data_IF_447447242569
#
_entry.id   IF_447447242569
#
_cell.length_a   1.000
_cell.length_b   1.000
_cell.length_c   1.000
_cell.angle_alpha   90.00
_cell.angle_beta   90.00
_cell.angle_gamma   90.00
#
_symmetry.space_group_name_H-M   'P 1'
#
loop_
_entity.id
_entity.type
_entity.pdbx_description
1 polymer ?
#
# COMPACT_ATOMS: atom_id res chain seq x y z
N UNK A 1 0.74 -21.18 -68.31
CA UNK A 1 0.44 -21.41 -66.70
C UNK A 1 0.77 -20.26 -65.59
N UNK A 2 0.04 -19.98 -65.50
CA UNK A 2 0.39 -18.74 -64.41
C UNK A 2 0.16 -19.41 -62.76
N UNK A 3 1.25 -19.08 -62.26
CA UNK A 3 2.08 -18.73 -61.09
C UNK A 3 1.32 -17.96 -59.65
N UNK A 4 0.29 -19.05 -59.01
CA UNK A 4 -0.16 -18.33 -57.96
C UNK A 4 0.71 -17.89 -56.91
N UNK A 5 1.04 -16.85 -56.53
CA UNK A 5 1.93 -16.21 -55.25
C UNK A 5 0.58 -16.69 -54.36
N UNK A 6 0.97 -17.02 -53.46
CA UNK A 6 0.06 -16.87 -52.00
C UNK A 6 1.14 -15.93 -50.97
N UNK A 7 0.12 -14.85 -50.84
CA UNK A 7 0.25 -13.82 -50.00
C UNK A 7 0.06 -14.18 -48.52
N UNK A 8 1.00 -14.67 -48.04
CA UNK A 8 0.86 -15.16 -46.21
C UNK A 8 0.97 -13.67 -45.54
N UNK A 9 -0.17 -12.98 -45.44
CA UNK A 9 -0.43 -12.19 -44.65
C UNK A 9 -0.36 -12.60 -42.82
N UNK A 10 0.89 -12.37 -42.18
CA UNK A 10 1.13 -12.83 -41.07
C UNK A 10 0.88 -11.49 -40.05
N UNK A 11 -0.38 -12.01 -39.46
CA UNK A 11 -1.30 -11.32 -38.44
C UNK A 11 -0.18 -11.18 -37.42
N UNK A 12 0.43 -9.80 -36.85
CA UNK A 12 1.19 -9.89 -35.69
C UNK A 12 0.28 -9.45 -34.52
N UNK A 13 -0.37 -10.58 -33.77
CA UNK A 13 -0.83 -9.72 -32.59
C UNK A 13 0.05 -9.56 -31.40
N UNK A 14 -0.49 -8.25 -30.77
CA UNK A 14 0.61 -8.00 -29.75
C UNK A 14 -0.08 -8.60 -28.75
N UNK A 15 1.45 -9.43 -28.14
CA UNK A 15 1.06 -9.92 -27.18
C UNK A 15 1.11 -9.24 -25.96
N UNK A 16 -0.36 -8.72 -25.51
CA UNK A 16 -0.64 -8.13 -24.36
C UNK A 16 -0.10 -8.70 -23.24
N UNK A 17 1.08 -8.33 -22.34
CA UNK A 17 1.37 -9.18 -20.96
C UNK A 17 0.76 -8.53 -20.34
N UNK A 18 -0.41 -9.77 -19.83
CA UNK A 18 -1.22 -9.19 -18.92
C UNK A 18 -0.33 -9.90 -17.85
N UNK A 19 -0.22 -9.52 -16.55
CA UNK A 19 0.38 -8.87 -15.51
C UNK A 19 -0.60 -10.33 -14.80
N UNK A 20 0.48 -11.61 -14.74
CA UNK A 20 -0.02 -12.64 -14.28
C UNK A 20 -0.79 -12.99 -12.71
N UNK A 21 -2.14 -13.13 -12.81
CA UNK A 21 -2.75 -13.27 -11.05
C UNK A 21 -2.20 -13.64 -9.91
N UNK A 22 -0.88 -14.06 -9.56
CA UNK A 22 0.01 -14.40 -9.09
C UNK A 22 0.61 -12.98 -8.17
N UNK A 23 1.45 -12.12 -9.51
CA UNK A 23 1.82 -11.13 -9.46
C UNK A 23 1.41 -10.15 -8.33
N UNK A 24 -0.31 -9.95 -9.37
CA UNK A 24 -0.76 -8.88 -8.98
C UNK A 24 -1.29 -9.54 -6.84
N UNK A 25 -1.59 -10.77 -6.77
CA UNK A 25 -1.72 -11.54 -5.71
C UNK A 25 -0.41 -11.05 -4.34
N UNK A 26 0.62 -10.86 -4.76
CA UNK A 26 1.87 -10.96 -4.45
C UNK A 26 2.04 -9.32 -3.87
N UNK A 27 1.52 -8.81 -4.49
CA UNK A 27 1.63 -6.82 -5.12
C UNK A 27 0.62 -6.51 -3.43
N UNK A 28 -0.73 -6.78 -3.59
CA UNK A 28 -1.53 -6.82 -2.61
C UNK A 28 -1.41 -7.58 -1.21
N UNK A 29 -0.66 -8.54 -0.97
CA UNK A 29 -0.31 -9.16 0.13
C UNK A 29 0.91 -8.40 0.77
N UNK A 30 1.64 -7.72 -0.40
CA UNK A 30 2.49 -7.12 0.45
C UNK A 30 2.16 -5.71 0.83
N UNK A 31 1.51 -5.25 0.39
CA UNK A 31 0.65 -3.72 1.02
C UNK A 31 0.03 -3.65 1.93
N UNK A 32 -0.70 -5.28 2.17
CA UNK A 32 -1.35 -5.18 3.63
C UNK A 32 -0.74 -5.55 5.00
N UNK A 33 0.38 -6.68 4.36
CA UNK A 33 1.84 -6.30 5.59
C UNK A 33 1.96 -5.15 5.52
N UNK A 34 2.42 -4.33 4.80
CA UNK A 34 2.80 -2.67 5.23
C UNK A 34 1.65 -2.01 5.76
N UNK A 35 0.32 -2.51 5.60
CA UNK A 35 -0.45 -1.16 6.43
C UNK A 35 -0.68 -1.85 7.99
N UNK A 36 -0.19 -3.17 7.90
CA UNK A 36 -1.01 -4.07 9.09
C UNK A 36 0.67 -3.51 9.89
N UNK A 37 1.93 -3.54 9.61
CA UNK A 37 2.61 -2.70 10.72
C UNK A 37 2.60 -1.45 11.06
N UNK A 38 2.00 -0.51 9.94
CA UNK A 38 1.84 0.80 10.63
C UNK A 38 0.46 0.71 11.31
N UNK A 39 -0.27 0.06 11.31
CA UNK A 39 -1.32 0.21 12.19
C UNK A 39 -0.53 -0.41 13.63
N UNK A 40 -0.08 -1.36 13.84
CA UNK A 40 0.42 -1.62 14.99
C UNK A 40 1.58 -0.88 16.06
N UNK A 41 2.55 -0.10 14.64
CA UNK A 41 3.52 1.12 15.17
C UNK A 41 2.40 2.26 15.72
N UNK A 42 1.29 2.63 14.47
CA UNK A 42 0.36 3.55 15.02
C UNK A 42 0.01 3.57 16.62
N UNK A 43 -0.66 2.18 16.83
CA UNK A 43 -1.74 1.84 18.21
C UNK A 43 -0.94 1.99 19.14
N UNK A 44 1.10 1.35 19.01
CA UNK A 44 2.04 1.64 19.89
C UNK A 44 2.35 3.91 20.11
N UNK A 45 2.29 4.09 19.24
CA UNK A 45 2.38 5.52 19.18
C UNK A 45 1.34 6.19 20.39
N UNK A 46 -0.12 6.05 19.80
CA UNK A 46 -1.27 6.74 20.31
C UNK A 46 -1.09 6.68 21.75
N UNK A 47 -0.39 5.16 22.58
CA UNK A 47 -0.48 4.76 23.71
C UNK A 47 0.78 5.42 25.21
N UNK A 48 1.53 6.28 24.09
CA UNK A 48 3.07 6.20 24.55
C UNK A 48 3.31 7.48 24.08
N UNK A 49 3.29 8.05 23.00
CA UNK A 49 3.52 9.17 22.70
C UNK A 49 2.74 10.48 23.54
N UNK A 50 4.07 11.01 24.26
CA UNK A 50 3.45 12.02 24.64
C UNK A 50 3.45 13.52 23.99
N UNK A 51 4.12 13.39 22.88
CA UNK A 51 3.48 14.67 21.94
C UNK A 51 2.01 14.54 21.01
N UNK A 52 1.32 15.40 21.23
CA UNK A 52 -0.57 15.39 21.27
C UNK A 52 -0.32 15.30 19.45
N UNK A 53 0.51 15.81 18.74
CA UNK A 53 0.38 15.95 16.96
C UNK A 53 1.12 14.42 16.38
N UNK A 54 1.61 13.84 17.12
CA UNK A 54 2.35 12.46 17.11
C UNK A 54 1.11 11.41 17.41
N UNK A 55 0.15 11.77 18.39
CA UNK A 55 -0.95 10.84 19.01
C UNK A 55 -2.33 11.22 17.79
N UNK A 56 -1.99 12.60 17.26
CA UNK A 56 -3.32 12.61 16.16
C UNK A 56 -3.08 12.40 15.03
N UNK A 57 -1.51 12.38 14.46
CA UNK A 57 -1.43 11.31 13.29
C UNK A 57 -1.17 10.04 13.22
N UNK A 58 -1.18 9.50 13.96
CA UNK A 58 -1.11 8.39 14.70
C UNK A 58 -2.25 8.04 14.67
N UNK A 59 -3.27 8.50 14.93
CA UNK A 59 -4.64 8.05 15.10
C UNK A 59 -5.11 7.95 13.64
N UNK A 60 -4.81 9.18 12.84
CA UNK A 60 -5.45 9.28 11.59
C UNK A 60 -4.63 7.82 10.36
N UNK A 61 -3.65 7.73 10.53
CA UNK A 61 -2.94 6.44 10.47
C UNK A 61 -3.77 5.48 10.74
N UNK A 62 -3.97 4.87 11.78
CA UNK A 62 -4.91 3.98 12.42
C UNK A 62 -5.92 3.75 11.56
N UNK A 63 -6.79 4.99 11.51
CA UNK A 63 -8.44 4.88 10.87
C UNK A 63 -8.03 4.62 9.44
N UNK A 64 -6.89 5.35 8.62
CA UNK A 64 -7.28 4.98 7.23
C UNK A 64 -6.11 3.61 6.96
N UNK A 65 -5.67 3.00 7.76
CA UNK A 65 -5.10 1.65 7.54
C UNK A 65 -5.86 0.94 7.90
N UNK A 66 -6.93 1.03 8.48
CA UNK A 66 -7.93 -0.36 8.50
C UNK A 66 -9.09 -0.32 7.17
N UNK A 67 -8.85 1.15 7.04
CA UNK A 67 -10.15 1.33 5.92
C UNK A 67 -9.52 0.65 4.76
N UNK A 68 -8.42 1.18 4.75
CA UNK A 68 -7.77 0.38 3.37
C UNK A 68 -7.98 -1.30 3.27
N UNK A 69 -7.48 -1.55 4.42
CA UNK A 69 -7.13 -2.96 4.41
C UNK A 69 -8.58 -3.71 4.43
N UNK A 70 -9.74 -3.29 4.86
CA UNK A 70 -10.88 -3.45 4.28
C UNK A 70 -11.43 -3.54 2.85
N UNK A 71 -10.93 -2.49 2.21
CA UNK A 71 -11.16 -2.19 0.83
C UNK A 71 -10.17 -2.79 0.28
N UNK A 72 -8.81 -3.35 0.31
CA UNK A 72 -8.36 -3.69 -0.76
C UNK A 72 -8.81 -5.57 -0.14
N UNK A 73 -9.34 -6.50 0.52
CA UNK A 73 -9.28 -6.91 0.93
C UNK A 73 -11.16 -7.48 -0.10
N UNK A 74 -11.63 -6.25 -0.27
CA UNK A 74 -13.21 -6.26 -1.20
C UNK A 74 -12.64 -6.52 -2.24
N UNK A 75 -12.06 -5.74 -2.64
CA UNK A 75 -11.23 -5.87 -3.94
C UNK A 75 -10.78 -7.17 -4.70
N UNK A 76 -9.81 -7.49 -3.80
CA UNK A 76 -9.25 -8.93 -3.83
C UNK A 76 -10.54 -9.84 -3.41
N UNK A 77 -11.30 -9.69 -2.81
CA UNK A 77 -12.55 -10.83 -3.26
C UNK A 77 -13.26 -10.85 -4.34
N UNK A 78 -13.51 -9.86 -5.10
CA UNK A 78 -14.10 -9.73 -6.32
C UNK A 78 -13.15 -10.04 -7.01
N UNK A 79 -12.35 -9.85 -7.19
CA UNK A 79 -11.30 -10.82 -8.07
C UNK A 79 -11.06 -11.92 -7.85
N UNK A 80 -11.33 -12.91 -7.16
CA UNK A 80 -11.16 -14.18 -6.97
C UNK A 80 -9.48 -14.12 -6.04
N UNK A 81 -8.96 -13.46 -5.55
CA UNK A 81 -7.49 -13.28 -5.39
C UNK A 81 -7.61 -13.93 -3.19
N UNK A 82 -7.32 -14.67 -3.26
CA UNK A 82 -7.01 -15.09 -1.50
C UNK A 82 -6.00 -14.19 -1.16
N UNK A 83 -6.18 -13.04 -0.18
CA UNK A 83 -4.99 -12.96 0.64
C UNK A 83 -4.86 -13.35 1.69
N UNK A 84 -3.64 -13.49 2.87
CA UNK A 84 -3.43 -13.69 3.69
C UNK A 84 -4.53 -13.30 4.74
N UNK A 85 -4.93 -14.21 5.95
CA UNK A 85 -5.85 -13.72 7.06
C UNK A 85 -4.83 -12.52 7.80
N UNK A 86 -5.77 -11.52 8.70
CA UNK A 86 -4.93 -10.51 9.41
C UNK A 86 -4.06 -11.52 10.62
N UNK A 87 -3.12 -10.96 10.51
CA UNK A 87 -1.75 -11.55 11.31
C UNK A 87 -2.94 -11.12 12.92
N UNK A 88 -3.23 -12.03 13.62
CA UNK A 88 -3.24 -12.03 14.93
C UNK A 88 -2.27 -11.61 16.03
N UNK A 89 -1.37 -10.40 15.77
CA UNK A 89 -0.49 -10.18 16.87
C UNK A 89 -0.72 -9.92 18.11
N UNK A 90 -0.24 -10.98 18.72
CA UNK A 90 -0.01 -11.21 19.90
C UNK A 90 0.16 -9.35 20.89
N UNK A 91 -0.22 -8.86 21.51
CA UNK A 91 -0.21 -7.68 21.88
C UNK A 91 1.75 -7.77 22.77
N UNK A 92 2.52 -7.03 21.83
CA UNK A 92 3.83 -7.11 22.27
C UNK A 92 3.42 -6.39 23.49
N UNK A 93 3.86 -6.67 24.76
CA UNK A 93 4.48 -6.10 25.96
C UNK A 93 5.09 -4.90 25.46
N UNK A 94 4.77 -3.82 26.24
CA UNK A 94 5.72 -2.64 25.84
C UNK A 94 7.51 -2.97 26.39
N UNK A 95 8.05 -2.66 25.11
CA UNK A 95 9.64 -2.31 25.91
C UNK A 95 9.91 -1.67 26.97
N UNK A 96 10.39 -1.64 28.05
CA UNK A 96 11.12 -0.79 29.03
C UNK A 96 11.94 0.35 28.46
N UNK A 97 11.66 1.65 28.86
CA UNK A 97 12.10 2.84 28.21
C UNK A 97 10.88 3.83 27.57
N UNK A 98 11.30 5.05 27.15
CA UNK A 98 10.07 5.96 26.39
C UNK A 98 9.90 5.37 25.71
N UNK A 99 9.02 6.11 24.57
CA UNK A 99 8.80 5.99 23.01
C UNK A 99 9.77 6.78 22.17
N UNK A 100 10.39 5.93 21.52
CA UNK A 100 10.85 6.51 20.34
C UNK A 100 9.85 7.45 18.87
N UNK A 101 9.85 8.18 19.48
CA UNK A 101 8.85 8.89 18.03
C UNK A 101 9.40 9.38 17.01
N UNK A 102 11.03 9.79 16.74
CA UNK A 102 11.72 9.54 15.67
C UNK A 102 12.07 8.37 14.79
N UNK A 103 11.91 7.60 15.87
CA UNK A 103 11.78 5.88 14.76
C UNK A 103 10.99 5.80 14.61
N UNK A 104 9.72 6.02 15.00
CA UNK A 104 7.92 6.04 14.41
C UNK A 104 7.92 6.76 13.46
N UNK A 105 8.45 7.87 13.02
CA UNK A 105 8.22 8.58 12.20
C UNK A 105 8.80 8.46 10.91
N UNK A 106 10.14 8.15 10.68
CA UNK A 106 11.05 7.27 9.93
C UNK A 106 10.64 6.37 9.92
N UNK A 107 10.02 5.57 10.97
CA UNK A 107 9.32 4.10 9.76
C UNK A 107 8.09 4.76 9.28
N UNK A 108 7.37 5.23 9.49
CA UNK A 108 6.37 5.96 8.84
C UNK A 108 6.70 6.19 7.25
N UNK A 109 7.15 7.00 7.39
CA UNK A 109 7.71 7.56 6.07
C UNK A 109 8.59 6.70 5.03
N UNK A 110 8.77 5.92 5.81
CA UNK A 110 9.74 4.61 5.07
C UNK A 110 8.61 3.48 4.36
N UNK A 111 7.91 3.47 5.54
CA UNK A 111 6.38 2.35 4.75
C UNK A 111 5.61 3.01 4.08
N UNK A 112 5.05 4.62 4.15
CA UNK A 112 4.90 5.41 2.72
C UNK A 112 5.30 5.27 1.64
N UNK A 113 6.83 5.75 1.60
CA UNK A 113 7.19 5.21 0.43
C UNK A 113 7.07 4.11 -0.52
N UNK A 114 7.48 3.11 0.44
CA UNK A 114 7.34 1.71 -0.43
C UNK A 114 5.51 1.79 -1.26
N UNK A 115 4.80 2.11 -0.07
CA UNK A 115 3.08 2.14 -0.66
C UNK A 115 2.75 2.92 -2.09
N UNK A 116 3.37 4.27 -1.93
CA UNK A 116 3.38 5.29 -2.92
C UNK A 116 4.16 4.34 -4.45
N UNK A 117 5.16 4.20 -4.40
CA UNK A 117 5.57 3.31 -4.94
C UNK A 117 5.36 2.14 -5.62
N UNK A 118 4.73 0.99 -5.08
CA UNK A 118 4.04 0.03 -5.40
C UNK A 118 2.46 0.37 -6.10
N UNK A 119 1.69 1.49 -5.54
CA UNK A 119 0.63 1.86 -6.34
C UNK A 119 0.43 2.64 -7.61
N UNK A 120 1.90 3.19 -7.16
CA UNK A 120 2.38 3.99 -8.84
C UNK A 120 2.65 3.18 -9.68
N UNK A 121 3.06 2.41 -9.74
CA UNK A 121 3.46 1.01 -10.37
C UNK A 121 2.21 0.37 -10.98
N UNK A 122 0.99 0.00 -9.94
CA UNK A 122 0.05 -0.27 -9.92
C UNK A 122 -1.12 0.60 -11.16
N UNK A 123 -0.64 1.65 -10.80
CA UNK A 123 -1.46 2.76 -11.48
C UNK A 123 -1.11 2.90 -12.96
N UNK A 124 -0.16 3.13 -13.55
CA UNK A 124 0.92 3.09 -14.49
C UNK A 124 0.58 1.91 -15.09
N UNK A 125 0.87 0.27 -14.25
CA UNK A 125 1.01 -0.69 -15.35
C UNK A 125 0.27 -1.52 -15.19
N UNK A 126 -0.83 -1.78 -14.52
CA UNK A 126 -1.46 -2.82 -14.46
C UNK A 126 -2.55 -2.84 -15.51
N UNK A 127 -3.50 -3.52 -16.11
CA UNK A 127 -4.31 -4.46 -16.96
C UNK A 127 -5.54 -3.85 -16.38
N UNK A 128 -5.68 -4.03 -15.57
CA UNK A 128 -7.28 -4.13 -14.54
C UNK A 128 -7.46 -2.75 -14.05
N UNK A 129 -8.38 -2.11 -14.70
CA UNK A 129 -9.00 -1.04 -14.71
C UNK A 129 -9.25 -0.63 -12.94
N UNK A 130 -10.15 -1.67 -12.58
CA UNK A 130 -10.55 -1.66 -10.96
C UNK A 130 -8.95 -1.72 -10.02
N UNK A 131 -7.74 -1.89 -10.49
CA UNK A 131 -6.91 -1.64 -10.05
C UNK A 131 -6.51 -0.56 -9.79
N UNK A 132 -6.21 0.03 -11.10
CA UNK A 132 -5.72 1.82 -11.17
C UNK A 132 -6.46 2.35 -10.67
N UNK A 133 -7.99 2.36 -10.76
CA UNK A 133 -8.41 3.09 -9.94
C UNK A 133 -8.55 3.06 -8.56
N UNK A 134 -8.22 1.73 -8.04
CA UNK A 134 -8.11 1.85 -6.81
C UNK A 134 -6.38 2.58 -6.28
N UNK A 135 -5.94 2.23 -7.33
CA UNK A 135 -4.11 2.57 -6.62
C UNK A 135 -4.40 4.46 -6.54
N UNK A 136 -5.10 4.84 -7.62
CA UNK A 136 -5.66 6.12 -7.94
C UNK A 136 -5.84 6.81 -6.56
N UNK A 137 -7.23 6.41 -6.37
CA UNK A 137 -7.67 6.70 -5.02
C UNK A 137 -6.85 6.86 -3.69
N UNK A 138 -6.30 5.68 -3.67
CA UNK A 138 -5.24 5.64 -2.29
C UNK A 138 -3.74 6.20 -2.49
N UNK A 139 -3.34 6.50 -3.54
CA UNK A 139 -2.22 7.69 -3.33
C UNK A 139 -2.93 8.54 -3.27
N UNK A 140 -3.80 9.56 -3.42
CA UNK A 140 -4.45 10.53 -3.02
C UNK A 140 -4.32 10.94 -1.58
N UNK A 141 -4.40 9.81 -0.91
CA UNK A 141 -4.14 9.31 0.85
C UNK A 141 -3.15 9.28 1.41
N UNK A 142 -2.00 8.27 0.39
CA UNK A 142 -0.45 7.77 1.37
C UNK A 142 0.29 9.42 0.86
N UNK A 143 0.11 10.51 -0.28
CA UNK A 143 1.15 11.26 -0.10
C UNK A 143 1.07 12.40 0.78
N UNK A 144 -0.68 12.70 0.98
CA UNK A 144 -0.73 13.51 2.53
C UNK A 144 -0.06 12.56 3.86
N UNK A 145 -0.10 11.88 4.10
CA UNK A 145 0.21 10.94 4.83
C UNK A 145 2.06 10.93 5.33
N UNK A 146 2.61 10.74 4.26
CA UNK A 146 4.15 10.78 4.17
C UNK A 146 4.69 12.17 4.29
N UNK A 147 3.54 13.16 3.76
CA UNK A 147 4.22 14.69 3.99
C UNK A 147 4.05 15.10 5.89
N UNK A 148 3.21 14.48 6.12
CA UNK A 148 2.62 14.88 7.22
C UNK A 148 3.47 14.58 8.49
N UNK A 149 4.29 13.07 7.85
CA UNK A 149 5.09 12.81 9.04
C UNK A 149 6.45 13.20 8.46
N UNK A 150 6.79 13.34 7.51
CA UNK A 150 8.08 14.61 7.46
C UNK A 150 8.14 15.82 7.75
N UNK A 151 7.04 16.25 8.07
CA UNK A 151 6.45 17.28 8.08
C UNK A 151 6.97 17.57 10.19
N UNK A 152 6.09 16.35 10.90
CA UNK A 152 6.48 16.82 12.12
C UNK A 152 7.61 15.82 12.72
N UNK A 153 8.36 15.03 11.70
CA UNK A 153 9.64 14.44 12.10
C UNK A 153 10.60 15.90 12.12
N UNK A 154 10.22 16.54 10.93
CA UNK A 154 11.57 18.25 10.79
C UNK A 154 10.87 19.04 12.11
N UNK A 155 10.06 18.92 12.77
CA UNK A 155 9.24 19.62 13.73
C UNK A 155 8.88 21.41 13.25
N UNK A 156 8.52 20.85 12.16
CA UNK A 156 7.63 22.21 11.94
C UNK A 156 5.98 22.01 11.15
N UNK A 157 5.23 21.04 11.81
CA UNK A 157 3.90 20.81 12.15
C UNK A 157 4.38 21.57 13.45
N UNK A 158 3.05 22.22 13.25
CA UNK A 158 2.50 23.15 14.58
C UNK A 158 1.14 22.81 15.19
#
# INVERSE_FOLDING_TARGET
MPSRLSLIAALLLPLVVQAEPADTRALLADSLADSQAQVEAAEQAMRRSENKAVQLYAKRVLTEQQEFDHQLRALAGEKALALPSPRQTERQAAAPGGFDERGFLDAQIRQQDRLVARFEGIARDSADPDLRRFADEWLARFYPHRELAAQLRSGRAD
#
